data_IF_891737299081
#
_entry.id   IF_891737299081
#
_cell.length_a   1.000
_cell.length_b   1.000
_cell.length_c   1.000
_cell.angle_alpha   90.00
_cell.angle_beta   90.00
_cell.angle_gamma   90.00
#
_symmetry.space_group_name_H-M   'P 1'
#
loop_
_entity.id
_entity.type
_entity.pdbx_description
1 polymer ?
#
# COMPACT_ATOMS: atom_id res chain seq x y z
N UNK A 1 63.41 13.93 -24.43
CA UNK A 1 62.13 13.42 -23.53
C UNK A 1 61.68 14.06 -22.74
N UNK A 2 60.72 14.58 -23.85
CA UNK A 2 59.68 15.76 -23.45
C UNK A 2 58.28 15.75 -23.27
N UNK A 3 57.75 15.06 -22.03
CA UNK A 3 56.20 14.19 -21.95
C UNK A 3 55.04 15.81 -22.39
N UNK A 4 54.21 15.46 -23.25
CA UNK A 4 53.28 16.58 -23.40
C UNK A 4 52.34 16.05 -21.97
N UNK A 5 51.77 17.02 -21.50
CA UNK A 5 51.04 17.06 -19.85
C UNK A 5 49.49 17.16 -20.80
N UNK A 6 48.87 16.47 -20.98
CA UNK A 6 47.16 16.84 -21.34
C UNK A 6 46.56 16.96 -19.62
N UNK A 7 46.70 17.90 -19.81
CA UNK A 7 45.42 18.47 -18.31
C UNK A 7 43.73 17.96 -19.13
N UNK A 8 43.12 16.90 -18.23
CA UNK A 8 41.97 16.73 -18.81
C UNK A 8 40.92 18.22 -17.59
N UNK A 9 40.05 18.61 -17.95
CA UNK A 9 39.14 19.77 -17.39
C UNK A 9 38.23 18.93 -16.30
N UNK A 10 38.46 18.94 -15.08
CA UNK A 10 37.01 18.39 -14.05
C UNK A 10 35.92 18.89 -14.26
N UNK A 11 35.01 18.23 -14.91
CA UNK A 11 33.86 18.67 -14.50
C UNK A 11 33.16 17.65 -14.09
N UNK A 12 32.95 17.57 -12.22
CA UNK A 12 32.18 17.13 -11.96
C UNK A 12 31.21 17.82 -10.65
N UNK A 13 31.81 18.96 -10.37
CA UNK A 13 30.96 19.77 -9.17
C UNK A 13 30.00 20.50 -9.61
N UNK A 14 29.48 20.97 -10.48
CA UNK A 14 28.02 21.65 -10.76
C UNK A 14 27.27 21.41 -10.91
N UNK A 15 26.75 19.85 -11.14
CA UNK A 15 25.20 19.13 -11.51
C UNK A 15 24.96 19.20 -10.04
N UNK A 16 25.73 18.37 -9.09
CA UNK A 16 25.18 17.75 -7.28
C UNK A 16 24.52 19.96 -6.67
N UNK A 17 25.51 20.50 -7.04
CA UNK A 17 24.93 21.60 -6.38
C UNK A 17 24.07 22.56 -6.74
N UNK A 18 23.80 22.55 -8.34
CA UNK A 18 22.86 23.21 -9.04
C UNK A 18 20.92 21.94 -8.70
N UNK A 19 21.45 20.77 -7.99
CA UNK A 19 20.28 19.86 -8.14
C UNK A 19 20.06 20.18 -6.62
N UNK A 20 20.88 20.15 -5.53
CA UNK A 20 21.17 20.44 -4.31
C UNK A 20 20.37 21.82 -4.14
N UNK A 21 20.79 22.98 -4.44
CA UNK A 21 20.27 24.10 -4.62
C UNK A 21 18.50 24.15 -5.10
N UNK A 22 18.25 23.57 -6.13
CA UNK A 22 16.96 23.27 -6.62
C UNK A 22 16.24 22.56 -5.26
N UNK A 23 16.51 21.28 -4.76
CA UNK A 23 15.85 20.59 -3.71
C UNK A 23 15.66 21.88 -2.53
N UNK A 24 16.24 22.50 -2.27
CA UNK A 24 16.12 23.53 -1.27
C UNK A 24 14.87 24.61 -1.21
N UNK A 25 14.98 25.12 -2.88
CA UNK A 25 14.30 26.11 -3.24
C UNK A 25 12.46 25.22 -3.06
N UNK A 26 12.25 24.50 -3.66
CA UNK A 26 11.18 23.80 -3.49
C UNK A 26 10.69 23.41 -2.22
N UNK A 27 11.56 22.72 -1.20
CA UNK A 27 10.88 22.49 -0.13
C UNK A 27 10.97 23.66 0.87
N UNK A 28 11.61 24.81 0.52
CA UNK A 28 11.09 25.65 1.58
C UNK A 28 9.67 26.65 0.97
N UNK A 29 9.17 25.90 -0.48
CA UNK A 29 8.18 26.55 -0.96
C UNK A 29 6.94 26.46 -0.73
N UNK A 30 6.33 27.54 0.33
CA UNK A 30 4.85 26.77 0.61
C UNK A 30 3.99 26.30 -0.44
N UNK A 31 4.01 27.03 -1.93
CA UNK A 31 3.26 26.97 -3.17
C UNK A 31 3.92 26.16 -3.86
N UNK A 32 4.89 25.54 -3.30
CA UNK A 32 5.47 23.85 -3.77
C UNK A 32 4.94 22.84 -2.72
N UNK A 33 5.14 22.93 -1.49
CA UNK A 33 4.50 22.26 -0.63
C UNK A 33 2.51 22.02 -0.90
N UNK A 34 2.01 23.49 -1.21
CA UNK A 34 0.75 22.98 -1.14
C UNK A 34 0.08 22.41 -2.60
N UNK A 35 0.92 22.46 -4.09
CA UNK A 35 1.00 21.78 -5.00
C UNK A 35 1.16 20.45 -4.71
N UNK A 36 1.88 20.22 -3.97
CA UNK A 36 2.12 18.56 -4.46
C UNK A 36 1.33 18.10 -3.05
N UNK A 37 1.04 18.91 -2.58
CA UNK A 37 -0.15 17.99 -1.55
C UNK A 37 -1.81 17.83 -1.43
N UNK A 38 -1.87 18.78 -2.86
CA UNK A 38 -3.39 18.86 -3.85
C UNK A 38 -3.01 17.78 -4.32
N UNK A 39 -1.58 17.41 -5.37
CA UNK A 39 -1.78 16.73 -6.69
C UNK A 39 -1.46 15.19 -6.25
N UNK A 40 -1.26 14.98 -4.62
CA UNK A 40 -1.47 13.64 -3.86
C UNK A 40 -2.83 13.35 -3.51
N UNK A 41 -3.69 14.48 -2.93
CA UNK A 41 -5.08 14.57 -2.69
C UNK A 41 -6.14 14.18 -4.44
N UNK A 42 -5.45 14.56 -5.49
CA UNK A 42 -6.33 14.54 -6.51
C UNK A 42 -6.04 12.87 -7.31
N UNK A 43 -5.03 12.46 -7.00
CA UNK A 43 -4.19 11.06 -7.18
C UNK A 43 -5.04 9.84 -6.36
N UNK A 44 -5.47 10.38 -4.80
CA UNK A 44 -5.82 9.06 -4.17
C UNK A 44 -7.14 9.54 -4.26
N UNK A 45 -8.26 10.49 -4.56
CA UNK A 45 -9.46 10.83 -4.68
C UNK A 45 -9.62 10.08 -6.07
N UNK A 46 -8.86 9.74 -6.95
CA UNK A 46 -8.91 9.47 -8.76
C UNK A 46 -8.75 7.88 -8.19
N UNK A 47 -7.69 7.15 -7.39
CA UNK A 47 -7.90 5.77 -7.35
C UNK A 47 -8.92 5.16 -6.28
N UNK A 48 -9.59 5.98 -5.22
CA UNK A 48 -10.88 5.92 -4.38
C UNK A 48 -12.15 5.51 -5.68
N UNK A 49 -12.64 6.32 -5.99
CA UNK A 49 -13.13 6.73 -7.36
C UNK A 49 -13.53 5.54 -8.13
N UNK A 50 -12.19 4.85 -8.45
CA UNK A 50 -11.68 3.80 -9.53
C UNK A 50 -12.21 2.49 -8.51
N UNK A 51 -11.67 2.75 -7.15
CA UNK A 51 -12.12 1.12 -6.69
C UNK A 51 -13.24 1.11 -6.77
N UNK A 52 -14.26 2.30 -6.18
CA UNK A 52 -15.60 2.61 -5.97
C UNK A 52 -16.62 2.36 -7.24
N UNK A 53 -16.09 2.73 -8.21
CA UNK A 53 -16.52 2.37 -9.51
C UNK A 53 -16.57 1.12 -9.59
N UNK A 54 -15.44 0.21 -9.87
CA UNK A 54 -15.27 -1.40 -9.86
C UNK A 54 -16.11 -1.87 -8.54
N UNK A 55 -16.23 -2.05 -7.17
CA UNK A 55 -16.94 -2.13 -6.37
C UNK A 55 -18.43 -2.15 -6.74
N UNK A 56 -19.00 -0.70 -7.64
CA UNK A 56 -20.74 -0.45 -7.64
C UNK A 56 -20.46 -1.50 -9.38
N UNK A 57 -19.86 -1.63 -10.11
CA UNK A 57 -19.95 -2.86 -11.40
C UNK A 57 -19.88 -4.31 -10.79
N UNK A 58 -19.25 -4.87 -9.85
CA UNK A 58 -19.24 -5.83 -9.53
C UNK A 58 -20.66 -6.53 -8.54
N UNK A 59 -20.74 -5.44 -7.96
CA UNK A 59 -22.13 -5.43 -7.05
C UNK A 59 -23.92 -5.72 -8.49
N UNK A 60 -23.37 -4.68 -8.84
CA UNK A 60 -24.66 -4.71 -9.92
C UNK A 60 -24.26 -5.83 -11.19
N UNK A 61 -23.20 -6.53 -11.18
CA UNK A 61 -22.75 -7.67 -12.13
C UNK A 61 -23.54 -8.82 -11.47
N UNK A 62 -22.95 -9.01 -10.44
CA UNK A 62 -23.34 -10.33 -9.22
C UNK A 62 -24.16 -10.25 -7.95
N UNK A 63 -25.24 -9.79 -7.73
CA UNK A 63 -25.91 -9.26 -6.43
C UNK A 63 -26.21 -10.32 -5.98
N UNK A 64 -26.67 -11.77 -6.41
CA UNK A 64 -26.74 -13.03 -5.44
C UNK A 64 -25.84 -13.49 -4.67
N UNK A 65 -24.39 -12.94 -5.35
CA UNK A 65 -23.12 -13.89 -4.60
C UNK A 65 -22.83 -13.17 -3.10
N UNK A 66 -23.63 -12.06 -2.53
CA UNK A 66 -23.33 -11.37 -1.34
C UNK A 66 -22.33 -10.65 -1.19
N UNK A 67 -21.68 -10.77 -0.12
CA UNK A 67 -20.36 -9.82 0.22
C UNK A 67 -19.20 -10.96 -0.04
N UNK A 68 -18.91 -10.97 -0.87
CA UNK A 68 -17.45 -11.63 -1.53
C UNK A 68 -15.73 -10.64 -0.74
N UNK A 69 -14.87 -11.50 -1.01
CA UNK A 69 -13.63 -10.63 -0.21
C UNK A 69 -12.99 -9.63 -1.58
N UNK A 70 -13.70 -10.19 -2.76
CA UNK A 70 -13.16 -9.39 -4.22
C UNK A 70 -14.06 -7.82 -3.71
N UNK A 71 -15.33 -7.98 -3.09
CA UNK A 71 -16.40 -6.64 -2.76
C UNK A 71 -15.70 -6.22 -1.92
N UNK A 72 -15.41 -7.17 -0.48
CA UNK A 72 -14.53 -6.49 0.13
C UNK A 72 -12.99 -5.39 0.16
N UNK A 73 -12.15 -6.03 -0.81
CA UNK A 73 -10.42 -5.42 -0.96
C UNK A 73 -11.06 -4.19 -1.76
N UNK A 74 -12.38 -4.05 -2.62
CA UNK A 74 -12.23 -3.08 -3.51
C UNK A 74 -13.52 -1.39 -2.39
N UNK A 75 -14.22 -2.28 -1.49
CA UNK A 75 -14.45 -1.42 -0.38
C UNK A 75 -13.29 -0.76 0.70
N UNK A 76 -12.67 -1.38 1.27
CA UNK A 76 -11.39 -1.31 1.71
C UNK A 76 -10.62 -0.37 0.98
N UNK A 77 -10.03 -0.48 -0.08
CA UNK A 77 -9.53 0.44 -1.24
C UNK A 77 -9.98 1.71 -1.53
N UNK A 78 -11.41 1.40 -1.74
CA UNK A 78 -11.99 3.19 -1.35
C UNK A 78 -12.19 4.14 -0.12
N UNK A 79 -11.93 3.07 0.67
CA UNK A 79 -11.61 3.93 2.36
C UNK A 79 -10.56 4.51 2.27
N UNK A 80 -9.74 3.34 1.87
CA UNK A 80 -8.13 3.52 2.47
C UNK A 80 -7.58 4.89 1.73
N UNK A 81 -7.90 4.83 0.34
CA UNK A 81 -7.90 6.33 -0.43
C UNK A 81 -8.52 7.09 -0.29
N UNK A 82 -9.56 6.99 0.07
CA UNK A 82 -10.65 8.23 -0.10
C UNK A 82 -10.29 9.12 1.71
N UNK A 83 -9.72 8.27 2.43
CA UNK A 83 -9.35 9.29 3.74
C UNK A 83 -8.24 10.08 3.52
N UNK A 84 -7.12 8.96 2.78
CA UNK A 84 -5.66 9.52 2.28
C UNK A 84 -6.19 10.98 1.22
N UNK A 85 -6.76 10.81 0.49
CA UNK A 85 -7.14 11.97 -0.35
C UNK A 85 -7.87 13.16 0.89
N UNK A 86 -8.65 12.85 1.32
CA UNK A 86 -9.75 14.21 2.76
C UNK A 86 -8.08 14.71 3.62
N UNK A 87 -7.57 13.56 4.03
CA UNK A 87 -6.59 14.17 4.96
C UNK A 87 -5.24 14.98 4.21
N UNK A 88 -4.86 14.68 2.86
CA UNK A 88 -4.35 15.69 2.14
C UNK A 88 -4.96 16.76 1.72
N UNK A 89 -5.98 16.70 1.32
CA UNK A 89 -6.85 18.00 0.65
C UNK A 89 -6.83 18.46 1.73
N UNK A 90 -6.92 18.42 3.29
CA UNK A 90 -6.77 19.28 4.22
C UNK A 90 -5.45 19.58 5.24
N UNK A 91 -4.84 19.23 4.18
CA UNK A 91 -3.13 19.37 4.83
C UNK A 91 -2.73 20.22 5.64
N UNK A 92 -3.06 21.68 5.35
CA UNK A 92 -3.25 22.95 5.93
C UNK A 92 -3.36 22.93 7.62
N UNK A 93 -4.82 21.91 7.75
CA UNK A 93 -5.85 21.79 9.16
C UNK A 93 -4.90 20.48 9.63
N UNK A 94 -4.55 19.52 8.89
CA UNK A 94 -4.78 18.35 9.58
C UNK A 94 -2.91 18.26 10.58
N UNK A 95 -1.89 19.44 9.62
CA UNK A 95 -0.81 19.27 10.48
C UNK A 95 -0.41 20.39 11.52
N UNK A 96 -1.46 20.93 11.49
CA UNK A 96 -1.76 22.36 12.89
C UNK A 96 -2.51 21.90 13.85
N UNK A 97 -3.06 20.85 13.90
CA UNK A 97 -3.84 20.15 15.01
C UNK A 97 -2.55 19.60 16.18
N UNK A 98 -2.97 20.74 17.24
CA UNK A 98 -2.82 20.30 18.76
C UNK A 98 -3.87 19.41 19.05
N UNK A 99 -3.51 18.32 19.90
CA UNK A 99 -1.91 17.58 19.83
C UNK A 99 -1.20 16.94 18.87
N UNK A 100 0.57 17.04 18.82
CA UNK A 100 0.85 16.31 17.58
C UNK A 100 0.13 14.80 17.55
N UNK A 101 0.28 14.02 18.73
CA UNK A 101 -0.15 12.54 18.60
C UNK A 101 -1.55 12.73 17.93
N UNK A 102 -2.59 13.45 17.79
CA UNK A 102 -4.06 13.64 16.60
C UNK A 102 -2.92 13.70 14.86
N UNK A 103 -1.92 14.39 14.85
CA UNK A 103 -1.58 13.97 13.57
C UNK A 103 -1.10 13.04 13.21
N UNK A 104 -0.23 12.21 14.49
CA UNK A 104 0.33 10.75 13.80
C UNK A 104 -0.92 9.89 14.08
N UNK A 105 -1.88 9.91 14.49
CA UNK A 105 -3.05 9.09 14.12
C UNK A 105 -3.53 9.03 13.25
N UNK A 106 -3.77 10.64 12.46
CA UNK A 106 -4.50 10.94 11.51
C UNK A 106 -3.52 9.99 10.01
N UNK A 107 -2.33 10.26 10.46
CA UNK A 107 -1.34 10.34 9.20
C UNK A 107 -1.40 8.71 9.32
N UNK A 108 -1.20 7.53 10.39
CA UNK A 108 -0.81 6.29 10.54
C UNK A 108 -1.91 5.72 10.00
N UNK A 109 -2.98 6.18 10.68
CA UNK A 109 -4.26 5.22 10.23
C UNK A 109 -4.72 4.85 8.65
N UNK A 110 -4.49 5.61 8.00
CA UNK A 110 -4.82 4.81 6.29
C UNK A 110 -3.66 3.87 6.07
N UNK A 111 -2.67 4.13 6.72
CA UNK A 111 -1.36 3.02 6.54
C UNK A 111 -1.82 1.76 7.47
N UNK A 112 -2.41 1.79 8.39
CA UNK A 112 -3.07 0.58 8.77
C UNK A 112 -4.33 -0.31 7.87
N UNK A 113 -5.35 1.07 7.70
CA UNK A 113 -6.09 0.48 6.58
C UNK A 113 -5.42 0.00 5.50
N UNK A 114 -4.59 0.56 4.79
CA UNK A 114 -3.53 -0.22 3.61
C UNK A 114 -2.82 -1.80 4.48
N UNK A 115 -2.64 -1.77 5.22
CA UNK A 115 -1.96 -2.97 5.52
C UNK A 115 -3.55 -3.95 5.91
N UNK A 116 -4.22 -3.90 6.59
CA UNK A 116 -5.62 -4.98 5.91
C UNK A 116 -6.19 -4.86 4.97
N UNK A 117 -6.52 -4.12 4.41
CA UNK A 117 -6.48 -4.75 2.64
C UNK A 117 -5.97 -5.18 1.84
N UNK A 118 -4.02 -4.74 2.20
CA UNK A 118 -3.64 -6.12 1.29
C UNK A 118 -2.90 -7.32 2.18
N UNK A 119 -3.15 -7.20 3.20
CA UNK A 119 -3.10 -8.44 3.95
C UNK A 119 -4.50 -9.61 3.88
N UNK A 120 -5.54 -8.47 3.19
CA UNK A 120 -6.82 -9.74 2.90
C UNK A 120 -6.54 -10.25 1.57
N UNK A 121 -5.47 -9.92 0.53
CA UNK A 121 -5.03 -10.82 -0.74
C UNK A 121 -4.21 -11.89 -0.14
N UNK A 122 -3.20 -11.53 0.90
CA UNK A 122 -2.74 -12.81 1.42
C UNK A 122 -3.56 -14.17 2.17
N UNK A 123 -4.81 -13.33 2.84
CA UNK A 123 -5.66 -14.28 2.74
C UNK A 123 -6.31 -15.20 2.02
N UNK A 124 -7.18 -14.24 0.77
CA UNK A 124 -7.52 -14.94 -0.24
C UNK A 124 -6.57 -15.81 -0.87
N UNK A 125 -4.88 -15.68 -0.77
CA UNK A 125 -3.93 -16.68 -1.84
C UNK A 125 -4.08 -17.84 -1.12
N UNK A 126 -3.83 -17.71 0.30
CA UNK A 126 -4.11 -19.05 1.59
C UNK A 126 -5.10 -19.68 1.43
N UNK A 127 -6.09 -19.21 1.03
CA UNK A 127 -7.52 -19.72 1.00
C UNK A 127 -7.45 -20.58 -0.21
N UNK A 128 -7.17 -19.77 -1.53
CA UNK A 128 -6.85 -20.43 -2.50
C UNK A 128 -6.02 -21.81 -2.35
N UNK A 129 -4.35 -21.47 -1.70
CA UNK A 129 -3.81 -22.85 -1.75
C UNK A 129 -4.39 -23.74 -0.87
N UNK A 130 -5.33 -23.60 0.18
CA UNK A 130 -5.09 -24.50 0.71
C UNK A 130 -6.34 -25.12 0.08
N UNK A 131 -7.34 -24.29 -0.53
CA UNK A 131 -8.73 -25.19 -1.35
C UNK A 131 -7.62 -26.05 -2.29
N UNK A 132 -6.95 -25.84 -2.84
CA UNK A 132 -6.15 -26.27 -3.70
C UNK A 132 -5.45 -27.62 -3.34
N UNK A 133 -5.33 -27.90 -1.99
CA UNK A 133 -4.50 -28.60 -1.62
C UNK A 133 -5.00 -29.86 -0.62
N UNK A 134 -6.81 -29.43 -0.65
CA UNK A 134 -8.05 -30.25 0.10
C UNK A 134 -7.36 -29.84 1.65
N UNK A 135 -7.24 -28.87 2.52
CA UNK A 135 -6.92 -28.53 3.41
C UNK A 135 -7.61 -27.56 3.92
N UNK A 136 -8.06 -27.62 5.30
CA UNK A 136 -9.25 -27.02 6.69
C UNK A 136 -8.79 -25.32 6.43
N UNK A 137 -10.05 -24.53 5.63
CA UNK A 137 -9.61 -22.87 5.46
C UNK A 137 -10.55 -22.51 6.47
N UNK A 138 -11.39 -22.66 7.42
CA UNK A 138 -12.19 -22.47 8.13
C UNK A 138 -11.27 -21.12 9.26
N UNK A 139 -9.91 -21.67 9.60
CA UNK A 139 -9.21 -20.90 10.49
C UNK A 139 -8.68 -19.83 10.27
N UNK A 140 -8.78 -19.58 8.35
CA UNK A 140 -7.64 -18.34 8.13
C UNK A 140 -8.11 -17.47 8.37
N UNK A 141 -9.35 -17.08 8.05
CA UNK A 141 -10.47 -15.94 8.40
C UNK A 141 -10.23 -15.47 9.76
N UNK A 142 -10.45 -16.44 10.59
CA UNK A 142 -10.03 -16.21 12.36
C UNK A 142 -9.04 -15.51 12.38
N UNK A 143 -7.82 -16.27 12.06
CA UNK A 143 -6.71 -15.95 11.65
C UNK A 143 -6.06 -14.10 11.23
N UNK A 144 -6.67 -13.89 10.23
CA UNK A 144 -6.66 -13.11 9.66
C UNK A 144 -7.24 -11.23 10.87
N UNK A 145 -8.55 -12.01 10.93
CA UNK A 145 -8.97 -10.76 11.98
C UNK A 145 -8.64 -10.87 13.54
N UNK A 146 -8.11 -11.79 13.91
CA UNK A 146 -7.32 -11.57 14.99
C UNK A 146 -5.98 -10.92 15.14
N UNK A 147 -5.15 -11.15 13.99
CA UNK A 147 -3.74 -10.40 13.52
C UNK A 147 -3.90 -8.97 13.35
N UNK A 148 -5.15 -8.64 12.46
CA UNK A 148 -5.85 -7.27 12.30
C UNK A 148 -6.47 -6.27 13.90
N UNK A 149 -6.64 -7.50 14.88
CA UNK A 149 -7.00 -6.98 15.86
C UNK A 149 -5.69 -6.71 16.85
N UNK A 150 -5.01 -7.22 17.05
CA UNK A 150 -4.01 -7.35 17.56
C UNK A 150 -2.98 -6.34 17.20
N UNK A 151 -2.46 -6.02 15.79
CA UNK A 151 -1.78 -4.79 15.50
C UNK A 151 -2.68 -3.50 15.53
N UNK A 152 -3.84 -3.59 15.15
CA UNK A 152 -5.15 -2.09 15.77
C UNK A 152 -4.80 -1.99 17.37
N UNK A 153 -4.78 -2.49 17.86
CA UNK A 153 -4.92 -2.64 19.79
C UNK A 153 -3.56 -2.62 20.36
N UNK A 154 -2.49 -2.45 19.44
CA UNK A 154 -1.24 -1.94 19.96
C UNK A 154 -0.75 -0.84 19.54
N UNK A 155 -1.34 -0.34 18.14
CA UNK A 155 -1.20 0.84 17.75
C UNK A 155 -1.93 1.67 18.66
N UNK A 156 -3.19 1.73 18.99
CA UNK A 156 -4.35 2.62 19.71
C UNK A 156 -3.76 2.79 21.16
N UNK A 157 -3.39 1.54 21.53
CA UNK A 157 -2.80 1.63 23.03
C UNK A 157 -1.57 2.69 23.15
N UNK A 158 -0.22 2.76 21.96
CA UNK A 158 0.64 3.89 21.43
C UNK A 158 0.16 5.03 20.98
N UNK A 159 -1.03 5.18 20.32
CA UNK A 159 -1.50 6.23 20.46
C UNK A 159 -1.98 6.97 21.77
N UNK A 160 -2.81 6.45 22.43
CA UNK A 160 -3.39 7.06 23.92
C UNK A 160 -2.13 7.48 24.49
N UNK A 161 -1.28 6.67 24.71
CA UNK A 161 0.40 6.64 25.22
C UNK A 161 0.89 8.08 25.41
N UNK A 162 0.85 8.23 24.11
CA UNK A 162 1.79 9.50 23.29
C UNK A 162 0.64 10.64 23.34
N UNK A 163 -0.53 10.63 23.67
CA UNK A 163 -1.61 11.47 23.86
C UNK A 163 -1.39 12.06 24.75
N UNK A 164 -1.49 11.05 25.67
CA UNK A 164 -1.37 11.14 27.50
C UNK A 164 0.24 12.23 27.69
N UNK A 165 1.19 11.29 26.72
CA UNK A 165 2.50 12.00 27.74
C UNK A 165 3.22 11.95 26.20
N UNK A 166 3.62 12.91 25.70
CA UNK A 166 4.79 13.30 24.57
C UNK A 166 6.04 13.12 25.15
N UNK A 167 6.31 11.53 24.99
CA UNK A 167 7.50 10.87 24.78
C UNK A 167 8.19 10.35 23.52
N UNK A 168 9.23 10.96 23.50
CA UNK A 168 10.02 10.05 22.18
C UNK A 168 10.58 9.04 22.04
N UNK A 169 10.79 8.18 23.04
CA UNK A 169 10.77 6.53 23.42
C UNK A 169 9.41 5.79 22.46
N UNK A 170 8.07 6.28 23.18
CA UNK A 170 6.54 5.39 22.27
C UNK A 170 6.80 6.12 20.96
N UNK A 171 7.26 7.29 20.71
CA UNK A 171 7.15 7.69 19.28
C UNK A 171 8.20 7.05 18.49
N UNK A 172 9.25 6.35 18.76
CA UNK A 172 10.18 5.50 17.88
C UNK A 172 9.80 3.97 18.10
N UNK A 173 9.42 3.67 18.98
CA UNK A 173 8.48 2.58 19.36
C UNK A 173 7.28 2.25 18.59
N UNK A 174 6.29 3.45 18.01
CA UNK A 174 5.56 3.19 17.30
C UNK A 174 5.51 3.27 15.69
N UNK A 175 7.18 4.29 15.27
CA UNK A 175 7.91 3.84 14.10
C UNK A 175 8.31 2.60 14.03
N UNK A 176 8.78 1.85 14.72
CA UNK A 176 9.11 0.11 15.11
C UNK A 176 8.14 -0.61 14.61
N UNK A 177 7.01 -0.60 15.35
CA UNK A 177 6.59 -1.40 15.45
C UNK A 177 5.55 -1.15 13.92
N UNK A 178 4.90 -0.14 13.14
CA UNK A 178 4.86 0.14 12.13
C UNK A 178 5.86 -0.54 10.68
N UNK A 179 6.90 -0.31 10.93
CA UNK A 179 8.00 -0.82 10.45
C UNK A 179 8.16 -2.45 10.24
N UNK A 180 7.91 -3.36 11.79
CA UNK A 180 8.05 -4.84 12.18
C UNK A 180 6.44 -5.12 11.26
N UNK A 181 5.23 -4.33 11.52
CA UNK A 181 3.98 -4.74 10.53
C UNK A 181 4.44 -5.13 9.24
N UNK A 182 4.55 -4.06 8.93
CA UNK A 182 5.26 -4.07 7.14
C UNK A 182 5.80 -4.84 6.49
N UNK A 183 7.23 -4.94 7.49
CA UNK A 183 7.64 -6.50 6.89
C UNK A 183 7.03 -7.63 7.15
N UNK A 184 6.17 -7.99 8.65
CA UNK A 184 5.70 -8.97 8.28
C UNK A 184 4.65 -9.48 7.36
N UNK A 185 3.90 -8.09 6.98
CA UNK A 185 2.84 -7.92 5.50
C UNK A 185 4.34 -8.89 4.32
N UNK A 186 4.73 -7.89 3.95
CA UNK A 186 5.93 -8.57 2.84
C UNK A 186 6.36 -10.18 3.03
N UNK A 187 6.76 -10.40 4.34
CA UNK A 187 6.49 -12.33 4.55
C UNK A 187 5.53 -12.73 3.84
N UNK A 188 4.18 -12.42 4.27
CA UNK A 188 3.02 -12.90 4.03
C UNK A 188 2.76 -12.63 2.40
N UNK A 189 2.77 -12.27 1.77
CA UNK A 189 3.09 -11.99 0.36
C UNK A 189 4.00 -12.80 0.10
N UNK A 190 5.30 -12.65 0.28
CA UNK A 190 6.29 -13.98 -0.38
C UNK A 190 5.97 -15.31 -0.08
N UNK A 191 5.23 -15.50 1.10
CA UNK A 191 4.83 -16.94 1.75
C UNK A 191 3.87 -17.49 1.09
N UNK A 192 2.97 -16.65 0.87
CA UNK A 192 1.79 -17.17 0.50
C UNK A 192 1.68 -16.87 -1.21
N UNK A 193 1.81 -15.86 -1.48
CA UNK A 193 2.17 -15.07 -2.85
C UNK A 193 3.14 -16.31 -3.94
N UNK A 194 4.33 -16.53 -3.21
CA UNK A 194 5.36 -17.81 -3.07
C UNK A 194 4.63 -18.94 -3.52
N UNK A 195 4.16 -19.31 -2.63
CA UNK A 195 3.29 -20.66 -2.65
C UNK A 195 2.66 -20.97 -3.55
N UNK A 196 1.57 -19.50 -4.02
CA UNK A 196 0.05 -20.21 -4.89
C UNK A 196 0.89 -19.90 -6.19
N UNK A 197 2.08 -19.16 -6.75
CA UNK A 197 2.48 -19.11 -7.93
C UNK A 197 3.45 -20.17 -8.27
N UNK A 198 3.96 -21.33 -7.72
CA UNK A 198 5.17 -22.57 -7.80
C UNK A 198 3.69 -23.40 -7.70
N UNK A 199 2.65 -23.66 -6.94
CA UNK A 199 1.69 -24.51 -6.96
C UNK A 199 0.75 -24.20 -8.74
N UNK A 200 0.88 -22.95 -9.01
CA UNK A 200 -0.25 -22.80 -10.47
C UNK A 200 0.88 -22.80 -11.56
N UNK A 201 2.26 -22.78 -11.05
CA UNK A 201 3.39 -23.10 -12.32
C UNK A 201 3.28 -24.52 -12.49
N UNK A 202 3.04 -25.41 -11.77
CA UNK A 202 3.54 -26.88 -11.63
C UNK A 202 2.41 -27.69 -12.36
N UNK A 203 1.38 -27.21 -12.69
CA UNK A 203 0.49 -27.54 -14.05
C UNK A 203 0.72 -27.07 -15.50
N UNK A 204 1.03 -28.02 -16.33
CA UNK A 204 1.04 -27.98 -17.80
C UNK A 204 0.77 -26.65 -18.16
N UNK A 205 1.15 -25.28 -18.55
CA UNK A 205 0.87 -24.52 -18.91
C UNK A 205 0.15 -24.31 -19.78
N UNK A 206 -0.89 -24.99 -20.33
CA UNK A 206 -1.46 -25.51 -21.86
C UNK A 206 -2.43 -24.31 -22.41
N UNK A 207 -3.04 -24.12 -21.57
CA UNK A 207 -4.18 -23.07 -21.81
C UNK A 207 -3.73 -21.18 -21.55
N UNK A 208 -3.81 -20.20 -22.31
CA UNK A 208 -3.67 -19.02 -22.32
C UNK A 208 -4.49 -18.86 -20.73
N UNK A 209 -5.28 -18.46 -20.49
CA UNK A 209 -6.02 -18.11 -19.21
C UNK A 209 -5.25 -18.56 -18.35
N UNK A 210 -4.78 -19.60 -18.16
CA UNK A 210 -4.09 -20.14 -16.84
C UNK A 210 -2.52 -19.11 -16.66
N UNK A 211 -1.93 -19.34 -17.93
CA UNK A 211 -0.27 -18.08 -18.17
C UNK A 211 -1.21 -16.95 -17.53
N UNK A 212 -2.45 -16.18 -17.75
CA UNK A 212 -2.75 -14.86 -18.08
C UNK A 212 -2.95 -14.68 -16.00
N UNK A 213 -3.52 -16.23 -15.30
CA UNK A 213 -3.48 -15.88 -13.86
C UNK A 213 -2.50 -16.07 -13.38
N UNK A 214 -1.32 -16.88 -13.41
CA UNK A 214 -0.12 -16.87 -13.00
C UNK A 214 0.92 -15.65 -12.55
N UNK A 215 0.65 -14.94 -13.96
CA UNK A 215 1.17 -13.44 -14.47
C UNK A 215 0.28 -12.61 -13.14
N UNK A 216 -1.07 -12.71 -13.25
CA UNK A 216 -1.85 -11.82 -11.98
C UNK A 216 -1.10 -12.03 -10.45
N UNK A 217 -1.01 -13.28 -10.43
CA UNK A 217 -1.01 -13.62 -8.74
C UNK A 217 1.04 -13.33 -8.39
N UNK A 218 1.61 -13.58 -9.21
CA UNK A 218 2.98 -13.34 -10.06
C UNK A 218 3.05 -11.54 -9.66
N UNK A 219 2.62 -10.66 -10.67
CA UNK A 219 2.59 -9.35 -10.30
C UNK A 219 2.22 -8.84 -9.00
N UNK A 220 0.92 -9.40 -8.72
CA UNK A 220 0.57 -8.79 -7.69
C UNK A 220 1.17 -8.55 -6.16
N UNK A 221 1.83 -10.19 -6.21
CA UNK A 221 2.64 -10.34 -5.33
C UNK A 221 4.20 -9.46 -5.07
N UNK A 222 4.73 -9.25 -6.62
CA UNK A 222 5.86 -8.70 -6.27
C UNK A 222 5.65 -7.38 -5.90
N UNK A 223 4.77 -6.98 -6.91
CA UNK A 223 4.07 -5.02 -6.44
C UNK A 223 4.09 -4.56 -4.78
N UNK A 224 2.92 -6.16 -4.20
CA UNK A 224 2.51 -5.77 -2.59
C UNK A 224 3.99 -5.99 -1.83
N UNK A 225 4.89 -7.00 -1.97
CA UNK A 225 5.76 -7.33 -1.83
C UNK A 225 7.06 -6.59 -1.56
N UNK A 226 7.45 -5.31 -2.52
CA UNK A 226 7.99 -4.67 -2.67
C UNK A 226 7.50 -3.52 -2.23
N UNK A 227 6.50 -2.71 -2.21
CA UNK A 227 6.09 -1.99 -1.34
C UNK A 227 6.12 -1.89 -0.11
N UNK A 228 5.53 -2.93 0.32
CA UNK A 228 5.35 -3.20 2.35
C UNK A 228 7.14 -3.20 2.83
N UNK A 229 8.22 -3.99 1.56
CA UNK A 229 9.56 -3.65 1.77
C UNK A 229 10.54 -2.15 2.11
N UNK A 230 9.66 -1.44 0.68
CA UNK A 230 9.94 -0.14 0.81
C UNK A 230 9.65 0.52 1.92
N UNK A 231 7.96 0.20 2.32
CA UNK A 231 7.56 0.61 3.96
C UNK A 231 8.29 0.04 4.97
N UNK A 232 8.30 -0.54 5.17
CA UNK A 232 9.55 -1.11 6.52
C UNK A 232 10.58 -0.40 6.11
N UNK A 233 11.39 -0.36 5.27
CA UNK A 233 12.37 0.44 5.38
C UNK A 233 12.83 1.75 5.70
N UNK A 234 11.64 2.66 4.92
CA UNK A 234 11.91 3.93 5.07
C UNK A 234 11.13 4.76 6.74
N UNK A 235 10.40 3.46 6.83
CA UNK A 235 9.65 3.98 8.11
C UNK A 235 10.86 3.40 9.45
N UNK A 236 11.40 2.10 9.09
CA UNK A 236 12.38 2.04 10.13
C UNK A 236 13.56 2.71 9.93
N UNK A 237 13.82 3.55 8.87
CA UNK A 237 14.96 5.01 8.62
C UNK A 237 14.48 5.71 9.48
N UNK A 238 13.09 6.19 9.79
CA UNK A 238 12.65 7.94 10.01
C UNK A 238 12.29 7.14 11.39
N UNK A 239 12.63 6.30 11.67
CA UNK A 239 12.50 6.45 13.01
C UNK A 239 14.34 6.84 13.85
N UNK A 240 15.42 6.66 13.33
CA UNK A 240 16.49 7.29 14.09
C UNK A 240 17.06 8.06 13.25
N UNK A 241 16.45 9.31 12.35
CA UNK A 241 16.98 10.05 11.68
C UNK A 241 15.36 10.96 11.09
N UNK A 242 15.34 12.15 11.53
CA UNK A 242 14.61 13.35 11.55
C UNK A 242 14.52 13.72 9.96
N UNK A 243 15.38 13.94 9.57
CA UNK A 243 15.39 14.38 7.97
C UNK A 243 14.76 13.22 7.06
N UNK A 244 14.43 12.03 7.10
CA UNK A 244 14.10 10.89 6.87
C UNK A 244 12.32 11.01 7.42
N UNK A 245 11.60 11.92 8.58
CA UNK A 245 9.97 11.79 8.78
C UNK A 245 9.08 12.24 7.65
N UNK A 246 8.48 11.41 8.05
CA UNK A 246 7.17 11.27 7.14
C UNK A 246 5.61 12.04 7.99
N UNK A 247 6.20 12.76 8.97
CA UNK A 247 5.29 13.09 9.42
C UNK A 247 5.30 15.03 9.89
N UNK A 248 6.17 15.60 8.58
CA UNK A 248 6.72 16.40 8.79
C UNK A 248 5.93 17.38 7.37
N UNK A 249 5.43 18.61 7.19
CA UNK A 249 5.54 19.00 6.23
C UNK A 249 6.51 19.38 5.42
N UNK A 250 7.75 19.80 6.01
CA UNK A 250 9.07 20.56 5.41
C UNK A 250 9.39 19.29 4.66
N UNK A 251 9.35 18.05 4.25
CA UNK A 251 9.89 17.37 3.34
C UNK A 251 8.36 16.82 2.25
N UNK A 252 7.97 17.57 1.62
CA UNK A 252 6.90 17.59 0.61
C UNK A 252 7.47 16.55 -0.36
N UNK A 253 8.86 16.79 -1.04
CA UNK A 253 9.00 15.77 -2.25
C UNK A 253 9.07 14.43 -1.58
N UNK A 254 9.64 14.13 -0.34
CA UNK A 254 10.02 12.80 0.22
C UNK A 254 8.78 12.18 0.74
N UNK A 255 7.36 12.86 1.10
CA UNK A 255 6.54 12.39 0.85
C UNK A 255 5.45 11.70 -0.24
N UNK A 256 5.48 12.84 -1.06
CA UNK A 256 5.53 12.73 -2.64
C UNK A 256 5.84 11.44 -3.25
N UNK A 257 7.61 11.05 -2.95
CA UNK A 257 7.79 9.97 -3.62
C UNK A 257 7.37 8.55 -2.83
N UNK A 258 7.41 8.60 -1.03
CA UNK A 258 6.96 7.96 -0.68
C UNK A 258 5.38 7.41 -0.72
N UNK A 259 4.32 8.37 -0.52
CA UNK A 259 2.71 7.80 -1.19
C UNK A 259 2.46 7.20 -1.94
N UNK A 260 3.62 7.97 -3.32
CA UNK A 260 3.15 7.73 -4.53
C UNK A 260 3.99 5.86 -4.50
N UNK A 261 5.23 5.59 -4.15
CA UNK A 261 5.70 4.31 -4.34
C UNK A 261 4.87 3.15 -3.57
N UNK A 262 4.27 3.34 -2.16
CA UNK A 262 4.10 2.47 -1.24
C UNK A 262 2.60 2.56 -1.01
N UNK A 263 2.39 3.90 -1.61
CA UNK A 263 0.42 3.40 -1.99
C UNK A 263 -0.20 3.40 -3.25
N UNK A 264 0.08 4.84 -3.60
CA UNK A 264 -0.75 5.07 -5.22
C UNK A 264 -0.63 3.95 -5.91
N UNK A 265 0.77 3.63 -5.88
CA UNK A 265 0.84 2.90 -7.43
C UNK A 265 0.61 1.42 -6.76
N UNK A 266 1.19 0.77 -5.57
CA UNK A 266 0.43 -0.81 -5.78
C UNK A 266 -0.77 -0.20 -5.60
N UNK A 267 -2.08 0.36 -5.01
CA UNK A 267 -3.54 0.65 -5.47
C UNK A 267 -3.83 0.65 -7.02
N UNK A 268 -2.93 1.27 -7.39
CA UNK A 268 -3.68 1.41 -8.81
C UNK A 268 -3.53 0.29 -9.44
N UNK A 269 -1.98 0.08 -9.25
CA UNK A 269 -1.71 -1.37 -10.62
C UNK A 269 -2.36 -3.07 -9.89
N UNK A 270 -2.73 -2.53 -8.56
CA UNK A 270 -3.57 -3.82 -8.04
C UNK A 270 -4.91 -3.88 -8.35
N UNK A 271 -5.73 -2.56 -8.23
CA UNK A 271 -7.01 -2.96 -9.08
C UNK A 271 -7.18 -2.84 -10.47
N UNK A 272 -5.97 -2.58 -10.92
CA UNK A 272 -5.82 -2.70 -12.56
C UNK A 272 -5.78 -3.96 -12.87
N UNK A 273 -4.84 -5.13 -12.68
CA UNK A 273 -4.56 -6.30 -12.43
C UNK A 273 -6.08 -7.10 -12.03
N UNK A 274 -7.07 -6.89 -11.12
CA UNK A 274 -7.41 -7.35 -10.35
C UNK A 274 -9.23 -7.00 -10.96
N UNK A 275 -8.87 -6.42 -12.11
CA UNK A 275 -10.39 -5.02 -12.86
C UNK A 275 -11.35 -6.25 -13.16
N UNK A 276 -11.14 -7.49 -13.59
CA UNK A 276 -12.10 -8.37 -14.05
C UNK A 276 -12.99 -9.08 -13.72
N UNK A 277 -14.33 -8.83 -14.06
CA UNK A 277 -15.96 -8.63 -13.24
C UNK A 277 -15.77 -10.80 -13.11
N UNK A 278 -16.43 -11.05 -12.14
CA UNK A 278 -17.02 -12.31 -12.17
C UNK A 278 -17.51 -12.87 -13.02
N UNK A 279 -17.68 -14.00 -14.09
CA UNK A 279 -18.70 -14.65 -14.64
C UNK A 279 -19.84 -14.62 -13.84
N UNK A 280 -21.25 -14.00 -15.32
CA UNK A 280 -22.12 -14.11 -15.03
C UNK A 280 -22.66 -15.58 -14.89
N UNK A 281 -23.52 -16.18 -14.49
CA UNK A 281 -24.20 -17.47 -14.40
C UNK A 281 -25.02 -17.69 -15.48
N UNK A 282 -24.86 -18.20 -16.37
CA UNK A 282 -25.73 -18.79 -17.49
C UNK A 282 -26.89 -19.44 -16.81
N UNK A 283 -27.94 -18.82 -16.79
CA UNK A 283 -28.63 -19.65 -15.97
C UNK A 283 -28.81 -20.62 -16.90
N UNK A 284 -28.72 -22.41 -16.44
CA UNK A 284 -28.52 -23.68 -17.25
C UNK A 284 -30.12 -23.54 -17.63
N UNK A 285 -30.50 -23.22 -18.71
CA UNK A 285 -31.46 -23.65 -19.67
C UNK A 285 -31.46 -25.26 -19.02
N UNK A 286 -32.28 -25.50 -18.16
CA UNK A 286 -32.48 -26.91 -18.03
C UNK A 286 -33.67 -27.55 -19.58
N UNK A 287 -33.03 -27.60 -20.56
CA UNK A 287 -33.42 -28.47 -21.38
C UNK A 287 -33.89 -29.87 -20.95
N UNK A 288 -35.49 -29.77 -20.86
CA UNK A 288 -36.37 -31.34 -19.93
C UNK A 288 -35.21 -32.17 -21.76
N UNK A 289 -34.68 -33.64 -20.89
CA UNK A 289 -34.78 -34.56 -21.91
C UNK A 289 -36.00 -34.97 -22.31
N UNK A 290 -36.02 -34.86 -23.87
CA UNK A 290 -37.36 -35.07 -24.02
C UNK A 290 -36.91 -37.11 -24.29
#
# INVERSE_FOLDING_TARGET
MARILFGFPATDGGAGVLSAGWWDEVNDSVKWQDGIFFSLCAVYALVSSVALIQLIRIELRVPEYGWTTQKVFHLMNFVVNGVRAVLFGFHMHVFLFHPKALTLVLLDLPGLLFFSTYTLLVLFWAEIYHQARSLPTDKLRIFYIAVNAVVYFIQVCIWVYLWVNDNSVAEFVGKIFIAVVSFVAALGFLLYGGRLFFMLRRFPIESKGRRKKLHEVGSVTAICFTCFLIRCFVVGLSAFDSDASLYVIDHPVLNFIYYTLVEILPSALVLYILRKLPPRRVSAQYHPIR
#
